data_IF_269996791347
#
_entry.id   IF_269996791347
#
_cell.length_a   1.000
_cell.length_b   1.000
_cell.length_c   1.000
_cell.angle_alpha   90.00
_cell.angle_beta   90.00
_cell.angle_gamma   90.00
#
_symmetry.space_group_name_H-M   'P 1'
#
loop_
_entity.id
_entity.type
_entity.pdbx_description
1 polymer ?
#
# COMPACT_ATOMS: atom_id res chain seq x y z
N UNK A 1 -7.92 -0.65 -0.61
CA UNK A 1 -6.79 -0.11 0.93
C UNK A 1 -5.71 -0.73 0.53
N UNK A 2 -4.88 -1.70 -0.22
CA UNK A 2 -3.49 -1.81 -0.20
C UNK A 2 -3.08 -0.76 -1.47
N UNK A 3 -3.69 0.22 -2.00
CA UNK A 3 -3.19 1.03 -2.49
C UNK A 3 -2.85 2.01 -1.89
N UNK A 4 -3.55 2.63 -1.13
CA UNK A 4 -3.21 3.60 -0.24
C UNK A 4 -2.34 3.36 0.98
N UNK A 5 -2.08 2.18 1.49
CA UNK A 5 -1.04 1.53 2.11
C UNK A 5 0.75 1.40 1.37
N UNK A 6 0.41 1.07 0.02
CA UNK A 6 1.69 1.22 -0.61
C UNK A 6 2.25 2.71 -0.78
N UNK A 7 1.44 3.90 -1.04
CA UNK A 7 1.72 5.08 -1.07
C UNK A 7 1.79 5.29 0.16
N UNK A 8 1.27 5.40 1.24
CA UNK A 8 1.67 5.84 2.67
C UNK A 8 3.16 5.01 3.05
N UNK A 9 3.63 3.72 2.69
CA UNK A 9 4.64 3.61 2.85
C UNK A 9 5.86 3.71 2.28
N UNK A 10 5.44 4.45 1.17
CA UNK A 10 6.66 4.54 -0.58
C UNK A 10 6.88 6.07 0.47
N UNK A 11 6.27 6.94 0.65
CA UNK A 11 6.30 8.24 1.56
C UNK A 11 7.27 8.02 2.64
N UNK A 12 6.92 7.07 3.38
CA UNK A 12 7.74 7.28 5.04
C UNK A 12 9.06 6.46 4.67
N UNK A 13 9.51 6.21 3.03
CA UNK A 13 10.73 5.52 2.91
C UNK A 13 11.39 6.55 2.55
N UNK A 14 10.78 7.39 1.80
CA UNK A 14 11.04 8.18 0.80
C UNK A 14 11.98 9.14 1.92
N UNK A 15 11.30 9.76 3.23
CA UNK A 15 11.90 10.30 4.53
C UNK A 15 12.90 9.80 4.93
N UNK A 16 13.16 8.41 4.95
CA UNK A 16 14.02 7.68 5.35
C UNK A 16 15.45 8.07 4.83
N UNK A 17 15.21 8.05 3.07
CA UNK A 17 16.09 8.19 2.26
C UNK A 17 16.76 9.31 2.17
N UNK A 18 15.47 10.59 2.08
CA UNK A 18 15.95 11.82 2.10
C UNK A 18 16.73 12.28 3.88
N UNK A 19 16.78 11.40 4.73
CA UNK A 19 16.99 11.50 6.26
C UNK A 19 19.04 11.29 5.95
N UNK A 20 18.91 10.20 5.73
CA UNK A 20 20.14 8.89 5.01
C UNK A 20 20.83 10.28 4.15
N UNK A 21 20.43 10.37 3.05
CA UNK A 21 21.10 11.57 2.21
C UNK A 21 21.67 12.92 2.76
N UNK A 22 20.61 13.48 3.62
CA UNK A 22 21.58 14.39 4.30
C UNK A 22 22.68 13.84 5.46
N UNK A 23 22.62 12.62 6.02
CA UNK A 23 23.27 12.17 6.52
C UNK A 23 24.93 12.02 5.74
N UNK A 24 24.44 12.31 4.79
CA UNK A 24 25.55 11.70 3.40
C UNK A 24 25.64 10.05 2.58
N UNK A 25 24.71 9.84 3.42
CA UNK A 25 24.43 8.12 2.94
C UNK A 25 24.23 7.94 1.60
N UNK A 26 24.53 7.51 0.65
CA UNK A 26 23.95 7.46 -0.72
C UNK A 26 23.91 5.66 -1.24
N UNK A 27 22.54 5.25 -1.68
CA UNK A 27 22.10 3.84 -2.01
C UNK A 27 22.33 3.80 -3.13
N UNK A 28 22.59 2.53 -3.86
CA UNK A 28 22.88 2.47 -5.18
C UNK A 28 21.35 2.19 -5.85
N UNK A 29 21.00 2.24 -6.61
CA UNK A 29 19.58 2.06 -7.10
C UNK A 29 18.68 0.64 -6.61
N UNK A 30 19.27 -0.54 -6.94
CA UNK A 30 18.71 -1.51 -6.53
C UNK A 30 18.99 -1.70 -5.44
N UNK A 31 19.69 -0.94 -4.11
CA UNK A 31 18.92 -1.26 -2.93
C UNK A 31 17.75 0.04 -2.37
N UNK A 32 17.61 0.92 -3.48
CA UNK A 32 16.28 1.86 -3.30
C UNK A 32 15.04 0.83 -3.42
N UNK A 33 15.66 0.37 -4.85
CA UNK A 33 14.21 -0.66 -5.04
C UNK A 33 13.75 -1.86 -3.69
N UNK A 34 14.80 -2.65 -3.49
CA UNK A 34 14.95 -3.87 -2.22
C UNK A 34 14.41 -3.50 -1.02
N UNK A 35 14.81 -2.70 -0.64
CA UNK A 35 14.51 -1.42 0.42
C UNK A 35 12.96 -1.08 0.22
N UNK A 36 12.12 -0.35 -0.80
CA UNK A 36 11.20 0.07 -0.77
C UNK A 36 10.31 -1.30 -0.56
N UNK A 37 10.65 -2.45 -1.20
CA UNK A 37 9.81 -3.63 -1.40
C UNK A 37 9.68 -3.72 0.41
N UNK A 38 11.09 -4.23 0.90
CA UNK A 38 11.33 -4.58 2.18
C UNK A 38 10.11 -3.69 3.29
N UNK A 39 10.48 -2.25 2.94
CA UNK A 39 9.55 -1.51 4.16
C UNK A 39 7.84 -1.86 3.47
N UNK A 40 7.31 -1.71 2.51
CA UNK A 40 6.04 -2.21 2.35
C UNK A 40 5.53 -3.05 2.87
N UNK A 41 6.19 -4.51 3.07
CA UNK A 41 5.76 -5.56 3.55
C UNK A 41 5.84 -5.18 5.18
N UNK A 42 6.92 -4.90 5.52
CA UNK A 42 6.73 -4.35 6.72
C UNK A 42 5.81 -3.81 7.55
N UNK A 43 5.22 -2.80 6.93
CA UNK A 43 4.02 -1.26 7.00
C UNK A 43 3.21 -2.98 7.20
N UNK A 44 2.76 -3.65 5.80
CA UNK A 44 1.61 -4.23 6.03
C UNK A 44 1.66 -5.28 6.92
N UNK A 45 2.88 -6.18 7.37
CA UNK A 45 2.75 -7.05 8.65
C UNK A 45 1.96 -5.98 9.57
N UNK A 46 2.66 -4.65 9.85
CA UNK A 46 2.20 -3.65 11.26
C UNK A 46 0.77 -3.90 11.03
N UNK A 47 0.31 -3.40 10.07
CA UNK A 47 -1.51 -3.26 10.09
C UNK A 47 -2.23 -4.47 10.12
N UNK A 48 -1.60 -5.42 9.78
CA UNK A 48 -2.34 -6.89 10.11
C UNK A 48 -2.03 -7.33 11.48
N UNK A 49 -0.87 -7.04 12.36
CA UNK A 49 -0.69 -6.81 14.04
C UNK A 49 -1.43 -6.35 14.75
N UNK A 50 -1.86 -4.95 13.91
CA UNK A 50 -3.03 -4.31 14.54
C UNK A 50 -4.44 -4.24 14.24
N UNK A 51 -5.01 -5.41 13.55
CA UNK A 51 -5.74 -6.24 13.16
C UNK A 51 -6.31 -5.60 12.08
N UNK A 52 -5.80 -4.88 11.38
CA UNK A 52 -6.43 -4.61 9.85
C UNK A 52 -6.39 -5.88 8.84
N UNK A 53 -7.14 -5.65 8.31
CA UNK A 53 -7.46 -6.36 6.90
C UNK A 53 -6.25 -5.74 5.94
N UNK A 54 -5.26 -5.47 4.99
CA UNK A 54 -4.89 -4.68 4.01
C UNK A 54 -5.42 -6.01 2.29
N UNK A 55 -6.25 -5.20 2.14
CA UNK A 55 -7.32 -6.02 0.80
C UNK A 55 -6.74 -5.47 0.02
N UNK A 56 -6.41 -6.79 -1.00
CA UNK A 56 -5.96 -5.96 -2.53
C UNK A 56 -6.35 -5.27 -3.54
N UNK A 57 -6.15 -4.26 -3.95
CA UNK A 57 -6.02 -3.18 -5.35
C UNK A 57 -7.43 -3.46 -6.05
N UNK A 58 -7.19 -5.04 -5.93
CA UNK A 58 -8.13 -5.28 -7.60
C UNK A 58 -9.14 -6.15 -6.65
N UNK A 59 -9.16 -6.41 -5.34
CA UNK A 59 -10.29 -6.74 -4.53
C UNK A 59 -11.39 -5.71 -3.61
N UNK A 60 -11.35 -4.80 -4.67
CA UNK A 60 -13.03 -3.89 -4.48
C UNK A 60 -14.38 -4.92 -4.66
N UNK A 61 -15.18 -4.99 -4.00
CA UNK A 61 -16.40 -6.06 -4.35
C UNK A 61 -16.89 -4.70 -5.52
N UNK A 62 -16.63 -5.18 -6.82
CA UNK A 62 -17.70 -4.90 -7.34
C UNK A 62 -19.06 -4.43 -6.98
N UNK A 63 -19.87 -3.24 -6.63
CA UNK A 63 -20.92 -3.63 -6.30
C UNK A 63 -22.05 -4.58 -7.05
N UNK A 64 -22.47 -5.52 -6.65
CA UNK A 64 -23.23 -6.04 -7.18
C UNK A 64 -24.50 -5.85 -7.83
N UNK A 65 -24.43 -5.64 -9.26
CA UNK A 65 -25.35 -4.90 -10.34
C UNK A 65 -27.19 -5.66 -9.66
N UNK A 66 -26.54 -7.03 -9.18
CA UNK A 66 -27.70 -7.88 -9.06
C UNK A 66 -29.32 -6.55 -7.96
N UNK A 67 -28.46 -6.37 -7.81
CA UNK A 67 -29.97 -5.33 -6.98
C UNK A 67 -30.55 -4.36 -7.69
N UNK A 68 -30.20 -3.80 -8.80
CA UNK A 68 -30.33 -2.82 -9.66
C UNK A 68 -31.54 -3.35 -10.82
N UNK A 69 -31.29 -4.59 -11.49
CA UNK A 69 -32.23 -5.68 -11.87
C UNK A 69 -33.58 -6.07 -11.38
N UNK A 70 -33.88 -5.90 -9.66
CA UNK A 70 -35.47 -6.16 -9.24
C UNK A 70 -35.95 -5.53 -9.06
N UNK A 71 -35.80 -4.16 -9.62
CA UNK A 71 -36.28 -2.76 -9.26
C UNK A 71 -37.75 -2.10 -11.01
N UNK A 72 -37.36 -3.04 -11.99
CA UNK A 72 -38.33 -2.83 -12.78
C UNK A 72 -39.91 -3.52 -12.59
N UNK A 73 -41.07 -2.91 -12.68
CA UNK A 73 -42.28 -3.36 -12.13
C UNK A 73 -42.73 -3.64 -14.19
N UNK A 74 -43.66 -4.24 -14.56
CA UNK A 74 -43.89 -4.61 -15.78
C UNK A 74 -45.11 -3.56 -16.12
#
# INVERSE_FOLDING_TARGET
MESNVKIDSLRQYADILASAARNGWNYAPAAIDSGAKRHFEETRLQLIAAGFEVMPADAQPRCSDEVARKLSPI
#
